data_IF_484520260013
#
_entry.id   IF_484520260013
#
_cell.length_a   1.000
_cell.length_b   1.000
_cell.length_c   1.000
_cell.angle_alpha   90.00
_cell.angle_beta   90.00
_cell.angle_gamma   90.00
#
_symmetry.space_group_name_H-M   'P 1'
#
loop_
_entity.id
_entity.type
_entity.pdbx_description
1 polymer ?
#
# COMPACT_ATOMS: atom_id res chain seq x y z
N UNK A 1 57.97 42.19 -21.11
CA UNK A 1 56.96 42.97 -20.33
C UNK A 1 55.78 42.92 -20.41
N UNK A 2 55.10 42.60 -19.67
CA UNK A 2 55.00 42.24 -18.20
C UNK A 2 53.87 41.17 -18.11
N UNK A 3 54.27 40.20 -17.30
CA UNK A 3 52.93 39.16 -16.40
C UNK A 3 52.32 39.90 -15.59
N UNK A 4 51.10 39.06 -15.78
CA UNK A 4 49.82 39.21 -14.89
C UNK A 4 49.29 37.79 -14.34
N UNK A 5 49.31 38.09 -13.11
CA UNK A 5 49.32 36.18 -12.56
C UNK A 5 47.56 36.47 -12.36
N UNK A 6 47.05 35.17 -12.76
CA UNK A 6 45.67 35.30 -12.33
C UNK A 6 45.67 34.05 -11.08
N UNK A 7 45.20 34.56 -10.05
CA UNK A 7 45.19 33.70 -8.79
C UNK A 7 43.50 32.78 -8.97
N UNK A 8 44.23 31.25 -8.99
CA UNK A 8 42.96 30.40 -8.58
C UNK A 8 42.50 31.06 -6.85
N UNK A 9 40.63 31.36 -7.35
CA UNK A 9 40.13 30.78 -5.97
C UNK A 9 39.75 29.43 -5.59
N UNK A 10 40.03 28.89 -5.12
CA UNK A 10 39.73 27.39 -4.41
C UNK A 10 38.70 27.76 -3.43
N UNK A 11 37.32 27.28 -3.93
CA UNK A 11 36.34 27.78 -2.64
C UNK A 11 36.36 26.39 -1.86
N UNK A 12 36.71 26.89 -0.17
CA UNK A 12 36.64 25.78 0.52
C UNK A 12 35.34 25.41 0.96
N UNK A 13 34.34 24.13 0.06
CA UNK A 13 33.98 23.79 0.77
C UNK A 13 34.08 23.31 2.48
N UNK A 14 33.31 24.15 3.05
CA UNK A 14 33.26 23.61 4.63
C UNK A 14 32.60 22.28 4.68
N UNK A 15 33.49 21.22 5.06
CA UNK A 15 32.86 19.53 5.46
C UNK A 15 31.74 20.20 6.87
N UNK A 16 30.76 20.49 6.45
CA UNK A 16 29.83 20.52 8.53
C UNK A 16 29.77 19.12 8.91
N UNK A 17 30.92 19.02 10.06
CA UNK A 17 30.97 17.99 10.80
C UNK A 17 30.02 17.43 11.40
N UNK A 18 29.22 16.06 11.14
CA UNK A 18 27.58 16.10 11.63
C UNK A 18 28.80 15.06 13.32
N UNK A 19 28.33 15.86 13.89
CA UNK A 19 28.84 15.18 15.07
C UNK A 19 27.97 13.66 15.65
N UNK A 20 28.96 12.88 15.66
CA UNK A 20 28.39 11.51 16.06
C UNK A 20 27.34 11.25 17.16
N UNK A 21 26.43 11.55 16.46
CA UNK A 21 24.67 10.35 17.44
C UNK A 21 25.42 8.77 17.06
N UNK A 22 25.84 8.22 18.34
CA UNK A 22 25.69 6.98 18.31
C UNK A 22 25.13 5.74 17.62
N UNK A 23 25.52 5.54 16.31
CA UNK A 23 24.63 4.72 15.76
C UNK A 23 24.32 3.22 16.46
N UNK A 24 23.15 3.19 16.42
CA UNK A 24 22.55 1.96 17.23
C UNK A 24 22.80 0.61 16.18
N UNK A 25 23.52 0.00 17.30
CA UNK A 25 23.42 -1.76 16.71
C UNK A 25 22.25 -1.82 15.74
N UNK A 26 22.01 -1.69 14.37
CA UNK A 26 21.14 -2.14 13.47
C UNK A 26 21.01 -1.39 12.33
N UNK A 27 21.22 -0.11 12.37
CA UNK A 27 20.75 0.84 10.62
C UNK A 27 19.62 1.67 11.31
N UNK A 28 19.49 2.73 9.87
CA UNK A 28 18.28 3.04 9.66
C UNK A 28 17.44 2.31 9.33
N UNK A 29 16.00 2.33 9.98
CA UNK A 29 14.93 1.29 9.79
C UNK A 29 13.67 2.35 8.43
N UNK A 30 13.68 2.06 7.45
CA UNK A 30 12.45 2.64 6.33
C UNK A 30 11.63 2.26 6.34
N UNK A 31 10.01 2.68 6.99
CA UNK A 31 8.90 2.07 6.91
C UNK A 31 8.20 2.97 5.25
N UNK A 32 7.77 2.17 4.16
CA UNK A 32 7.46 2.83 3.40
C UNK A 32 5.63 2.77 3.66
N UNK A 33 5.09 4.21 3.59
CA UNK A 33 3.39 4.08 3.82
C UNK A 33 2.90 4.93 2.38
N UNK A 34 1.92 4.95 1.96
CA UNK A 34 0.95 5.48 1.04
C UNK A 34 -0.07 6.22 1.92
N UNK A 35 -0.03 7.61 1.25
CA UNK A 35 -0.88 8.75 1.98
C UNK A 35 -2.78 8.03 1.70
N UNK A 36 -3.32 9.18 2.32
CA UNK A 36 -4.94 8.55 2.84
C UNK A 36 -4.80 7.88 3.72
N UNK A 37 -6.33 6.66 3.77
CA UNK A 37 -7.11 5.79 4.45
C UNK A 37 -5.92 4.66 5.10
N UNK A 38 -4.75 4.53 4.65
CA UNK A 38 -4.25 3.49 5.42
C UNK A 38 -3.14 4.51 6.15
N UNK A 39 -2.70 5.48 5.97
CA UNK A 39 -1.73 6.08 6.68
C UNK A 39 -2.23 6.72 8.02
N UNK A 40 -3.54 7.27 7.86
CA UNK A 40 -4.74 7.92 9.01
C UNK A 40 -5.02 7.04 9.78
N UNK A 41 -5.22 5.49 9.32
CA UNK A 41 -5.55 4.50 10.06
C UNK A 41 -4.18 3.77 10.91
N UNK A 42 -3.23 3.91 10.23
CA UNK A 42 -1.98 3.54 10.57
C UNK A 42 -0.93 4.08 11.97
N UNK A 43 -1.41 5.92 11.78
CA UNK A 43 -0.74 6.86 12.56
C UNK A 43 -1.03 6.28 13.52
N UNK A 44 -2.37 6.14 14.47
CA UNK A 44 -2.10 5.36 15.74
C UNK A 44 -1.34 4.19 16.11
N UNK A 45 -1.19 3.31 14.87
CA UNK A 45 -0.85 1.75 15.83
C UNK A 45 1.02 2.41 15.70
N UNK A 46 1.15 3.23 15.00
CA UNK A 46 2.73 3.68 14.54
C UNK A 46 3.13 4.47 16.39
N UNK A 47 2.52 4.97 16.87
CA UNK A 47 2.74 5.71 17.89
C UNK A 47 2.66 4.67 19.26
N UNK A 48 1.87 3.83 19.04
CA UNK A 48 1.42 2.95 20.14
C UNK A 48 3.04 1.71 20.35
N UNK A 49 3.46 2.02 18.55
CA UNK A 49 4.44 1.52 18.77
C UNK A 49 5.88 2.13 18.85
N UNK A 50 5.91 3.30 19.88
CA UNK A 50 6.78 4.67 19.82
C UNK A 50 7.52 4.88 18.55
N UNK A 51 7.26 5.23 17.05
CA UNK A 51 7.01 5.54 16.11
C UNK A 51 6.23 6.78 15.71
N UNK A 52 6.46 7.85 16.14
CA UNK A 52 5.59 9.30 15.77
C UNK A 52 6.25 9.76 14.41
N UNK A 53 5.36 10.11 13.60
CA UNK A 53 6.16 10.93 12.49
C UNK A 53 5.98 12.42 12.91
N UNK A 54 6.98 13.43 12.67
CA UNK A 54 7.51 14.31 12.88
C UNK A 54 6.80 15.47 11.82
N UNK A 55 6.57 15.11 10.90
CA UNK A 55 5.51 16.11 10.02
C UNK A 55 4.14 15.81 9.54
N UNK A 56 3.28 16.67 9.72
CA UNK A 56 2.43 16.27 9.30
C UNK A 56 2.28 15.95 7.08
N UNK A 57 1.96 14.44 6.70
CA UNK A 57 1.76 14.39 5.50
C UNK A 57 0.86 14.92 4.62
N UNK A 58 -0.05 15.71 4.86
CA UNK A 58 -1.24 16.21 4.54
C UNK A 58 -0.82 17.72 3.53
N UNK A 59 0.13 18.22 4.61
CA UNK A 59 0.51 19.53 4.23
C UNK A 59 2.26 19.54 4.15
N UNK A 60 2.97 18.71 4.26
CA UNK A 60 4.40 18.59 3.73
C UNK A 60 4.57 17.77 2.50
N UNK A 61 5.29 18.66 1.95
CA UNK A 61 5.69 18.33 0.08
C UNK A 61 7.13 17.20 0.35
N UNK A 62 7.69 16.69 1.73
CA UNK A 62 8.44 15.95 2.13
C UNK A 62 7.70 14.72 1.70
N UNK A 63 8.80 13.87 0.88
CA UNK A 63 8.66 12.51 0.78
C UNK A 63 9.55 11.42 1.43
N UNK A 64 10.32 11.81 2.38
CA UNK A 64 10.76 11.23 3.32
C UNK A 64 10.61 12.36 4.74
N UNK A 65 10.07 11.64 5.69
CA UNK A 65 9.49 11.82 6.85
C UNK A 65 9.98 11.41 8.65
N UNK A 66 10.74 12.06 9.09
CA UNK A 66 11.50 11.73 10.17
C UNK A 66 10.25 11.44 11.00
N UNK A 67 10.70 10.96 12.08
CA UNK A 67 10.20 10.37 13.05
C UNK A 67 10.92 10.69 14.48
N UNK A 68 9.88 10.58 15.54
CA UNK A 68 10.57 10.68 17.30
C UNK A 68 11.67 9.80 17.58
N UNK A 69 11.75 8.51 16.73
CA UNK A 69 12.99 7.81 16.76
C UNK A 69 13.68 8.09 15.56
N UNK A 70 14.75 8.21 16.06
CA UNK A 70 16.25 8.75 15.21
C UNK A 70 16.61 7.45 14.23
N UNK A 71 16.18 6.55 14.52
CA UNK A 71 16.72 5.37 13.82
C UNK A 71 15.33 4.35 13.08
N UNK A 72 14.24 5.38 12.58
CA UNK A 72 13.22 4.88 11.66
C UNK A 72 13.03 6.33 10.91
N UNK A 73 12.69 6.26 9.88
CA UNK A 73 12.06 7.30 8.64
C UNK A 73 10.55 6.53 8.19
N UNK A 74 9.99 7.54 7.51
CA UNK A 74 8.83 6.84 7.02
C UNK A 74 9.44 7.65 5.27
N UNK A 75 8.64 6.77 4.18
CA UNK A 75 8.98 7.31 3.01
C UNK A 75 7.52 7.05 2.05
N UNK A 76 7.25 8.30 2.07
CA UNK A 76 5.73 8.22 1.65
C UNK A 76 5.49 7.91 -0.08
N UNK A 77 5.04 7.10 -0.45
CA UNK A 77 5.13 6.53 -1.76
C UNK A 77 3.74 6.39 -2.20
N UNK A 78 3.22 6.26 -3.34
CA UNK A 78 1.92 5.40 -4.33
C UNK A 78 1.74 4.25 -3.81
N UNK A 79 0.12 3.90 -3.08
CA UNK A 79 -0.11 2.27 -2.51
C UNK A 79 0.71 1.12 -3.58
N UNK A 80 0.87 1.35 -4.70
CA UNK A 80 0.81 0.38 -5.64
C UNK A 80 2.42 0.09 -5.56
N UNK A 81 3.07 0.91 -5.06
CA UNK A 81 4.47 1.13 -5.15
C UNK A 81 5.40 0.50 -3.87
N UNK A 82 4.69 0.68 -3.06
CA UNK A 82 4.44 0.02 -1.67
C UNK A 82 5.22 -1.00 -1.76
N UNK A 83 4.78 -2.57 -2.33
CA UNK A 83 5.61 -3.73 -2.35
C UNK A 83 7.03 -3.55 -2.77
N UNK A 84 6.90 -2.67 -4.40
CA UNK A 84 8.06 -2.26 -5.23
C UNK A 84 9.19 -2.14 -4.25
N UNK A 85 8.66 -0.91 -3.53
CA UNK A 85 9.91 -0.35 -2.90
C UNK A 85 10.74 -1.38 -1.79
N UNK A 86 9.76 -2.13 -0.65
CA UNK A 86 9.86 -2.93 -0.30
C UNK A 86 10.93 -4.07 -0.47
N UNK A 87 10.01 -4.81 -1.74
CA UNK A 87 10.95 -6.01 -2.61
C UNK A 87 12.18 -5.71 -3.01
N UNK A 88 12.49 -4.26 -3.22
CA UNK A 88 13.85 -3.96 -4.16
C UNK A 88 14.89 -3.34 -2.86
N UNK A 89 14.24 -3.16 -1.60
CA UNK A 89 15.05 -2.36 -0.53
C UNK A 89 15.12 -1.17 -0.98
N UNK A 90 14.54 -0.40 -0.97
CA UNK A 90 14.31 1.30 -1.07
C UNK A 90 13.94 0.91 0.63
N UNK A 91 13.14 0.45 0.77
CA UNK A 91 12.42 0.15 2.27
C UNK A 91 11.91 -0.53 3.00
N UNK A 92 12.83 -1.00 4.08
CA UNK A 92 12.57 -2.32 5.14
C UNK A 92 11.57 -2.86 5.44
N UNK A 93 10.82 -2.41 5.46
CA UNK A 93 9.15 -2.27 6.10
C UNK A 93 8.37 -1.69 4.98
N UNK A 94 7.14 -2.63 5.06
CA UNK A 94 5.65 -1.29 4.18
C UNK A 94 4.58 -1.44 4.82
N UNK A 95 3.61 -0.29 4.53
CA UNK A 95 2.38 -0.78 5.21
C UNK A 95 1.08 -0.42 4.07
N UNK A 96 0.90 -1.36 3.22
CA UNK A 96 -0.22 -1.82 2.04
C UNK A 96 -1.85 -2.72 2.62
N UNK A 97 -2.67 -2.53 1.58
CA UNK A 97 -3.33 -3.55 1.06
C UNK A 97 -2.94 -4.14 1.17
N UNK A 98 -3.96 -5.89 1.35
CA UNK A 98 -3.99 -7.26 0.98
C UNK A 98 -4.10 -7.06 -0.72
N UNK A 99 -5.00 -6.39 -1.16
CA UNK A 99 -5.33 -6.15 -2.86
C UNK A 99 -3.88 -6.03 -3.36
N UNK A 100 -3.25 -4.72 -3.15
CA UNK A 100 -2.30 -4.78 -3.68
C UNK A 100 -1.07 -5.33 -4.16
N UNK A 101 -0.85 -6.55 -2.74
CA UNK A 101 0.06 -7.15 -2.51
C UNK A 101 0.08 -8.75 -2.86
N UNK A 102 -1.67 -8.93 -3.39
CA UNK A 102 -2.25 -10.09 -4.74
C UNK A 102 -2.22 -9.96 -6.05
N UNK A 103 -1.60 -8.44 -6.16
CA UNK A 103 -1.57 -7.99 -7.54
C UNK A 103 -0.40 -7.57 -7.60
N UNK A 104 0.83 -7.81 -6.69
CA UNK A 104 1.80 -7.55 -6.99
C UNK A 104 2.95 -8.68 -7.18
N UNK A 105 2.19 -10.00 -5.90
CA UNK A 105 2.85 -11.21 -5.98
C UNK A 105 4.01 -10.56 -4.33
N UNK A 106 4.33 -11.96 -4.17
CA UNK A 106 5.13 -12.28 -2.93
C UNK A 106 6.09 -12.56 -3.07
N UNK A 107 7.03 -12.35 -4.04
CA UNK A 107 8.65 -12.80 -4.32
C UNK A 107 9.23 -11.69 -3.76
N UNK A 108 10.11 -12.13 -2.58
CA UNK A 108 10.80 -11.12 -2.00
C UNK A 108 10.07 -10.55 -0.54
N UNK A 109 9.03 -10.66 -0.65
CA UNK A 109 8.03 -10.35 1.05
C UNK A 109 7.80 -11.07 1.57
N UNK A 110 7.93 -10.58 2.88
CA UNK A 110 7.31 -11.56 3.87
C UNK A 110 6.20 -10.46 5.12
N UNK A 111 5.05 -11.26 4.89
CA UNK A 111 4.08 -10.81 5.68
C UNK A 111 3.08 -10.91 7.07
N UNK A 112 4.39 -10.53 7.88
CA UNK A 112 3.72 -10.86 9.63
C UNK A 112 2.56 -10.55 10.34
N UNK A 113 2.18 -10.06 9.50
CA UNK A 113 0.83 -8.74 10.04
C UNK A 113 -0.08 -8.88 9.81
N UNK A 114 -1.38 -8.86 9.95
CA UNK A 114 -2.67 -8.15 9.46
C UNK A 114 -2.58 -7.19 10.48
N UNK A 115 -2.94 -5.60 10.33
CA UNK A 115 -3.26 -4.65 10.88
C UNK A 115 -4.39 -4.26 10.85
N UNK A 116 -5.28 -4.95 10.35
CA UNK A 116 -6.62 -5.00 10.59
C UNK A 116 -7.30 -3.14 10.70
N UNK A 117 -6.55 -2.83 10.40
CA UNK A 117 -7.33 -1.20 9.38
C UNK A 117 -7.72 -1.04 7.97
N UNK A 118 -8.06 0.02 7.45
CA UNK A 118 -8.40 0.09 6.03
C UNK A 118 -9.05 -1.35 5.88
N UNK A 119 -10.43 -1.48 6.46
CA UNK A 119 -11.35 -2.90 6.23
C UNK A 119 -11.92 -2.20 5.29
N UNK A 120 -11.83 -3.24 4.50
CA UNK A 120 -13.21 -3.09 2.92
C UNK A 120 -13.14 -4.49 2.07
N UNK A 121 -13.99 -4.87 0.88
CA UNK A 121 -13.47 -6.14 0.15
C UNK A 121 -13.80 -5.75 -1.38
N UNK A 122 -13.07 -6.57 -1.73
CA UNK A 122 -13.35 -6.45 -3.37
C UNK A 122 -14.67 -7.49 -3.36
N UNK A 123 -15.59 -7.13 -4.69
CA UNK A 123 -16.45 -7.49 -4.93
C UNK A 123 -16.52 -7.27 -6.95
N UNK A 124 -17.86 -8.01 -6.85
CA UNK A 124 -18.29 -7.95 -8.21
C UNK A 124 -19.26 -6.91 -8.23
N UNK A 125 -19.44 -6.24 -8.80
CA UNK A 125 -20.86 -5.26 -9.11
C UNK A 125 -21.47 -4.87 -10.22
N UNK A 126 -22.30 -4.91 -10.61
CA UNK A 126 -23.34 -4.46 -11.83
C UNK A 126 -24.19 -3.54 -11.72
N UNK A 127 -24.52 -3.59 -12.95
CA UNK A 127 -25.57 -1.77 -13.42
C UNK A 127 -27.04 -2.81 -12.16
N UNK A 128 -28.00 -1.75 -11.50
CA UNK A 128 -28.97 -2.26 -11.06
C UNK A 128 -30.03 -2.62 -12.72
N UNK A 129 -30.67 -4.02 -12.40
CA UNK A 129 -31.46 -4.99 -12.83
C UNK A 129 -30.54 -5.18 -13.99
N UNK A 130 -28.86 -5.63 -13.98
CA UNK A 130 -28.41 -6.36 -14.77
C UNK A 130 -28.70 -7.86 -14.21
N UNK A 131 -28.55 -8.79 -14.88
CA UNK A 131 -29.18 -10.85 -14.22
C UNK A 131 -27.46 -11.18 -14.32
N UNK A 132 -26.58 -10.73 -13.12
CA UNK A 132 -25.56 -11.41 -13.39
C UNK A 132 -25.55 -13.25 -12.99
N UNK A 133 -26.30 -13.45 -11.94
CA UNK A 133 -26.44 -14.68 -11.57
C UNK A 133 -26.65 -15.62 -13.02
N UNK A 134 -27.76 -15.27 -13.67
CA UNK A 134 -28.41 -16.02 -14.92
C UNK A 134 -27.20 -15.83 -15.88
N UNK A 135 -26.60 -14.88 -16.06
CA UNK A 135 -25.43 -14.96 -16.94
C UNK A 135 -24.22 -16.01 -16.59
N UNK A 136 -23.88 -16.08 -15.47
CA UNK A 136 -23.24 -16.67 -15.11
C UNK A 136 -23.20 -18.28 -15.12
N UNK A 137 -24.81 -18.83 -14.63
CA UNK A 137 -24.99 -19.78 -14.84
C UNK A 137 -25.09 -20.13 -16.26
N UNK A 138 -25.60 -19.49 -17.15
CA UNK A 138 -25.76 -19.93 -18.67
C UNK A 138 -24.66 -20.27 -18.96
N UNK A 139 -23.46 -19.86 -18.72
CA UNK A 139 -21.68 -20.23 -18.64
C UNK A 139 -21.47 -19.02 -19.86
N UNK A 140 -22.63 -17.36 -19.95
CA UNK A 140 -21.77 -16.56 -20.66
C UNK A 140 -20.92 -15.46 -20.63
N UNK A 141 -20.00 -15.07 -21.82
CA UNK A 141 -18.94 -14.46 -21.74
C UNK A 141 -19.45 -12.98 -21.13
N UNK A 142 -18.40 -12.47 -19.96
CA UNK A 142 -18.69 -11.64 -19.29
C UNK A 142 -17.30 -10.67 -19.20
N UNK A 143 -17.73 -9.24 -20.29
CA UNK A 143 -16.71 -8.28 -20.05
C UNK A 143 -16.61 -7.56 -18.40
N UNK A 144 -15.33 -7.37 -17.93
CA UNK A 144 -15.58 -7.47 -16.05
C UNK A 144 -14.39 -6.28 -16.50
N UNK A 145 -14.42 -5.04 -16.14
CA UNK A 145 -13.21 -3.82 -15.92
C UNK A 145 -13.20 -3.63 -14.39
N UNK A 146 -11.58 -4.02 -14.59
CA UNK A 146 -10.92 -3.48 -13.36
C UNK A 146 -9.40 -3.52 -13.29
N UNK A 147 -9.03 -2.94 -11.96
CA UNK A 147 -7.42 -2.61 -11.92
C UNK A 147 -7.06 -4.37 -11.14
N UNK A 148 -7.98 -4.95 -11.12
CA UNK A 148 -7.01 -5.70 -9.98
C UNK A 148 -7.58 -7.33 -10.73
N UNK A 149 -6.09 -6.95 -12.11
CA UNK A 149 -6.19 -8.24 -12.93
C UNK A 149 -5.90 -9.57 -12.69
N UNK A 150 -5.29 -9.91 -12.18
CA UNK A 150 -4.86 -10.90 -10.74
C UNK A 150 -5.90 -11.66 -10.60
N UNK A 151 -6.28 -11.05 -9.29
CA UNK A 151 -7.56 -11.39 -8.40
C UNK A 151 -8.71 -11.37 -9.34
N UNK A 152 -8.84 -10.98 -10.02
CA UNK A 152 -10.45 -11.28 -11.21
C UNK A 152 -9.86 -12.28 -12.03
N UNK A 153 -9.10 -12.59 -12.31
CA UNK A 153 -8.34 -13.91 -13.51
C UNK A 153 -8.95 -14.85 -12.82
N UNK A 154 -8.11 -14.99 -11.62
CA UNK A 154 -8.45 -16.13 -10.25
C UNK A 154 -9.77 -16.49 -9.88
N UNK A 155 -10.26 -15.28 -9.39
CA UNK A 155 -12.07 -15.86 -9.01
C UNK A 155 -12.42 -16.19 -10.17
N UNK A 156 -12.73 -15.57 -11.22
CA UNK A 156 -13.59 -16.18 -12.67
C UNK A 156 -13.29 -17.73 -13.12
N UNK A 157 -11.87 -17.89 -13.20
CA UNK A 157 -11.24 -19.41 -13.39
C UNK A 157 -11.61 -20.14 -12.38
N UNK A 158 -11.60 -19.50 -11.22
CA UNK A 158 -12.04 -20.88 -9.78
C UNK A 158 -13.41 -21.20 -10.06
N UNK A 159 -14.16 -20.48 -10.42
CA UNK A 159 -15.90 -20.87 -11.06
C UNK A 159 -16.01 -21.30 -12.33
N UNK A 160 -15.07 -21.54 -13.18
CA UNK A 160 -15.51 -21.67 -14.66
C UNK A 160 -16.20 -20.78 -15.71
N UNK A 161 -15.78 -19.41 -14.97
CA UNK A 161 -16.20 -18.09 -15.81
C UNK A 161 -15.84 -17.77 -16.92
N UNK A 162 -16.34 -17.73 -17.72
CA UNK A 162 -15.47 -16.97 -19.32
C UNK A 162 -15.81 -15.38 -18.87
N UNK A 163 -14.03 -14.76 -18.31
CA UNK A 163 -14.19 -13.55 -18.00
C UNK A 163 -13.36 -12.51 -18.78
N UNK A 164 -13.83 -11.55 -19.95
CA UNK A 164 -12.63 -11.10 -20.51
C UNK A 164 -12.06 -9.85 -19.84
N UNK A 165 -11.50 -9.29 -19.29
CA UNK A 165 -10.73 -8.79 -18.09
C UNK A 165 -10.11 -7.09 -19.00
N UNK A 166 -11.11 -5.83 -18.93
CA UNK A 166 -10.04 -4.87 -19.27
C UNK A 166 -9.77 -3.77 -18.35
N UNK A 167 -8.31 -3.97 -18.68
CA UNK A 167 -8.06 -2.88 -17.50
C UNK A 167 -7.77 -1.34 -17.56
N UNK A 168 -8.38 -0.87 -16.05
CA UNK A 168 -8.58 0.28 -15.74
C UNK A 168 -8.17 0.94 -14.62
N UNK A 169 -7.24 2.05 -14.63
CA UNK A 169 -6.91 2.29 -13.37
C UNK A 169 -7.51 3.22 -12.41
N UNK A 170 -8.62 3.65 -12.61
CA UNK A 170 -9.56 4.34 -11.65
C UNK A 170 -11.04 4.16 -12.13
N UNK A 171 -12.11 5.12 -11.68
CA UNK A 171 -13.56 5.53 -12.25
C UNK A 171 -14.19 3.93 -12.96
N UNK A 172 -13.75 2.90 -12.20
CA UNK A 172 -14.49 1.55 -12.81
C UNK A 172 -15.88 1.93 -12.85
N UNK A 173 -16.83 2.73 -11.91
CA UNK A 173 -17.98 2.70 -12.00
C UNK A 173 -18.52 2.93 -13.32
N UNK A 174 -17.50 3.99 -13.71
CA UNK A 174 -17.91 4.31 -15.48
C UNK A 174 -18.25 3.66 -16.99
N UNK A 175 -17.63 1.92 -16.31
CA UNK A 175 -17.38 1.02 -17.46
C UNK A 175 -18.32 0.48 -17.47
N UNK A 176 -19.65 0.02 -16.99
CA UNK A 176 -20.73 -0.35 -16.90
C UNK A 176 -22.23 0.26 -17.58
N UNK A 177 -21.81 1.62 -16.96
CA UNK A 177 -22.61 2.59 -17.54
C UNK A 177 -22.44 3.43 -19.17
N UNK A 178 -21.17 3.12 -19.57
CA UNK A 178 -20.73 3.46 -20.77
C UNK A 178 -21.20 1.89 -21.47
N UNK A 179 -21.12 0.72 -21.73
CA UNK A 179 -21.39 -0.18 -21.84
C UNK A 179 -20.04 -1.06 -22.48
N UNK A 180 -19.03 -0.21 -21.22
CA UNK A 180 -17.29 -1.13 -22.26
C UNK A 180 -17.39 -2.30 -21.27
N UNK A 181 -18.10 -2.32 -20.47
CA UNK A 181 -18.00 -4.26 -19.40
C UNK A 181 -19.65 -4.56 -18.68
N UNK A 182 -19.70 -4.96 -18.94
CA UNK A 182 -20.68 -5.61 -18.01
C UNK A 182 -20.82 -5.69 -16.22
N UNK A 183 -19.40 -6.27 -15.95
CA UNK A 183 -19.66 -6.29 -14.62
C UNK A 183 -17.90 -5.33 -14.15
N UNK A 184 -17.92 -4.99 -12.74
CA UNK A 184 -16.37 -4.34 -12.16
C UNK A 184 -16.12 -5.34 -11.17
N UNK A 185 -14.72 -5.55 -10.92
CA UNK A 185 -14.43 -5.85 -10.01
C UNK A 185 -13.47 -4.72 -8.95
N UNK A 186 -13.86 -4.23 -8.11
CA UNK A 186 -13.38 -3.32 -7.54
C UNK A 186 -13.48 -3.17 -5.98
N UNK A 187 -13.05 -2.46 -4.86
CA UNK A 187 -12.82 -2.13 -3.53
C UNK A 187 -14.10 -1.67 -3.18
N UNK A 188 -14.68 -2.25 -2.16
CA UNK A 188 -16.03 -1.95 -1.83
C UNK A 188 -16.05 -1.60 -0.17
N UNK A 189 -15.73 -0.33 0.15
CA UNK A 189 -16.26 -0.01 1.62
C UNK A 189 -17.52 -0.14 2.08
N UNK A 190 -18.20 1.12 1.83
CA UNK A 190 -19.49 1.76 2.52
C UNK A 190 -20.26 0.89 1.52
N UNK A 191 -20.10 1.29 0.21
CA UNK A 191 -20.87 0.68 -0.66
C UNK A 191 -21.70 2.00 -1.75
N UNK A 192 -21.21 3.72 -1.08
CA UNK A 192 -22.00 4.53 -1.34
C UNK A 192 -21.82 5.07 -2.68
N UNK A 193 -19.98 4.92 -3.23
CA UNK A 193 -19.88 4.92 -4.38
C UNK A 193 -20.58 4.14 -5.59
N UNK A 194 -20.89 2.87 -5.55
CA UNK A 194 -21.60 1.63 -6.26
C UNK A 194 -23.11 2.41 -6.23
N UNK A 195 -23.71 2.89 -5.30
CA UNK A 195 -25.35 3.35 -4.97
C UNK A 195 -25.18 4.47 -5.83
N UNK A 196 -24.31 5.72 -5.66
CA UNK A 196 -24.42 7.26 -6.08
C UNK A 196 -24.14 6.78 -8.02
N UNK A 197 -23.53 5.38 -8.56
CA UNK A 197 -23.51 5.26 -9.93
C UNK A 197 -24.69 4.21 -10.21
N UNK A 198 -25.74 4.09 -9.73
CA UNK A 198 -27.15 2.90 -10.17
C UNK A 198 -26.08 1.70 -10.16
N UNK A 199 -25.08 1.03 -9.37
CA UNK A 199 -24.24 -0.05 -9.71
C UNK A 199 -24.57 -1.00 -8.57
N UNK A 200 -25.12 -2.10 -8.43
CA UNK A 200 -25.30 -3.03 -6.99
C UNK A 200 -24.15 -3.78 -7.10
N UNK A 201 -23.65 -4.32 -5.96
CA UNK A 201 -23.00 -5.46 -5.55
C UNK A 201 -23.12 -6.70 -5.85
N UNK A 202 -23.20 -7.49 -6.56
CA UNK A 202 -23.49 -8.66 -7.26
C UNK A 202 -22.95 -10.30 -6.76
N UNK A 203 -21.67 -10.02 -6.03
CA UNK A 203 -20.84 -10.79 -5.58
C UNK A 203 -19.62 -10.31 -4.66
N UNK A 204 -19.50 -11.28 -3.31
CA UNK A 204 -18.24 -11.05 -2.54
C UNK A 204 -16.92 -12.05 -3.24
N UNK A 205 -15.53 -10.89 -3.35
CA UNK A 205 -14.52 -12.11 -3.76
C UNK A 205 -14.24 -12.12 -2.46
N UNK A 206 -13.33 -11.19 -1.52
CA UNK A 206 -12.87 -11.30 -0.62
C UNK A 206 -12.61 -10.35 0.66
N UNK A 207 -12.59 -10.69 1.93
CA UNK A 207 -12.04 -9.10 2.98
C UNK A 207 -10.87 -8.63 2.57
N UNK A 208 -10.29 -7.62 2.94
CA UNK A 208 -9.19 -6.61 2.70
C UNK A 208 -9.14 -5.98 4.09
N UNK A 209 -8.16 -6.10 4.13
CA UNK A 209 -7.26 -5.18 5.12
C UNK A 209 -5.92 -4.76 5.16
N UNK A 210 -5.51 -4.13 5.26
CA UNK A 210 -3.42 -3.58 5.53
C UNK A 210 -2.95 -4.24 6.22
N UNK A 211 -1.76 -4.62 5.52
CA UNK A 211 -0.56 -5.35 5.94
C UNK A 211 0.55 -5.14 6.15
N UNK A 212 1.45 -5.21 6.91
CA UNK A 212 2.68 -4.87 7.19
C UNK A 212 3.61 -6.11 6.48
N UNK A 213 4.37 -5.44 5.55
CA UNK A 213 4.84 -6.46 4.70
C UNK A 213 6.75 -6.09 5.15
N UNK A 214 7.67 -6.75 4.66
CA UNK A 214 8.71 -6.88 5.45
C UNK A 214 9.98 -7.27 3.89
N UNK A 215 11.13 -6.91 3.97
CA UNK A 215 12.24 -7.05 3.16
C UNK A 215 12.59 -8.45 3.44
N UNK A 216 12.56 -8.80 2.47
CA UNK A 216 13.12 -10.91 3.45
C UNK A 216 15.03 -10.56 3.50
N UNK A 217 15.51 -10.03 2.85
CA UNK A 217 16.84 -9.14 2.76
C UNK A 217 17.25 -8.57 4.67
N UNK A 218 16.20 -7.10 3.82
CA UNK A 218 16.81 -6.39 5.42
C UNK A 218 15.84 -7.41 6.66
N UNK A 219 15.36 -8.27 6.84
CA UNK A 219 14.98 -9.18 7.95
C UNK A 219 16.19 -10.09 8.50
N UNK A 220 17.20 -10.35 7.68
CA UNK A 220 18.07 -10.78 8.05
C UNK A 220 19.10 -10.01 8.52
N UNK A 221 19.25 -8.80 8.30
CA UNK A 221 20.62 -8.02 8.01
C UNK A 221 20.43 -7.16 8.96
N UNK A 222 19.04 -6.69 9.34
CA UNK A 222 18.40 -5.71 10.67
C UNK A 222 17.51 -6.57 11.50
N UNK A 223 17.43 -7.86 11.56
CA UNK A 223 16.44 -8.53 12.68
C UNK A 223 16.08 -7.94 13.83
N UNK A 224 17.12 -7.78 14.44
CA UNK A 224 16.45 -7.08 15.86
C UNK A 224 15.86 -6.11 15.84
N UNK A 225 16.12 -4.94 15.51
CA UNK A 225 15.02 -4.03 14.94
C UNK A 225 13.55 -4.00 14.27
N UNK A 226 14.04 -4.53 13.96
CA UNK A 226 13.03 -5.29 12.78
C UNK A 226 11.57 -5.93 13.32
N UNK A 227 12.32 -6.82 14.74
CA UNK A 227 11.34 -8.02 14.95
C UNK A 227 10.62 -6.73 15.73
N UNK A 228 11.38 -5.74 17.14
CA UNK A 228 10.31 -4.66 17.92
C UNK A 228 9.98 -3.84 17.15
N UNK A 229 9.91 -3.93 15.81
CA UNK A 229 8.75 -2.65 15.54
C UNK A 229 7.75 -4.27 15.25
N UNK A 230 8.27 -5.13 14.68
CA UNK A 230 7.08 -5.93 14.51
C UNK A 230 5.70 -5.96 15.16
N UNK A 231 6.99 -6.64 16.67
CA UNK A 231 6.11 -7.19 17.89
C UNK A 231 5.44 -5.84 18.69
N UNK A 232 5.99 -4.58 18.29
CA UNK A 232 4.90 -3.64 18.71
C UNK A 232 3.80 -3.33 18.19
N UNK A 233 3.74 -3.57 17.01
CA UNK A 233 2.71 -3.45 16.25
C UNK A 233 2.10 -4.34 16.51
N UNK A 234 1.95 -5.59 16.55
CA UNK A 234 0.92 -6.77 16.83
C UNK A 234 0.34 -6.91 18.11
N UNK A 235 0.93 -5.58 19.15
CA UNK A 235 1.06 -5.27 20.70
C UNK A 235 -0.12 -4.05 20.08
N UNK A 236 0.48 -3.48 19.74
CA UNK A 236 -0.76 -2.24 19.63
C UNK A 236 -2.21 -2.50 18.82
N UNK A 237 -1.87 -3.98 17.37
CA UNK A 237 -3.38 -4.33 17.07
C UNK A 237 -4.17 -5.21 17.75
N UNK A 238 -3.10 -6.16 18.61
CA UNK A 238 -4.15 -6.80 19.79
C UNK A 238 -4.92 -5.40 20.49
N UNK A 239 -4.64 -4.95 21.05
CA UNK A 239 -4.99 -3.34 22.48
C UNK A 239 -6.13 -2.91 21.42
N UNK A 240 -6.02 -2.53 20.65
CA UNK A 240 -6.95 -1.80 19.71
C UNK A 240 -8.40 -2.50 19.58
N UNK A 241 -8.01 -4.08 19.04
CA UNK A 241 -9.26 -5.13 18.94
C UNK A 241 -9.75 -5.07 20.74
N UNK A 242 -9.26 -5.20 21.47
CA UNK A 242 -9.90 -5.45 22.69
C UNK A 242 -10.75 -4.21 23.58
N UNK A 243 -10.52 -2.90 22.94
CA UNK A 243 -11.15 -1.45 23.31
C UNK A 243 -12.38 -0.76 22.32
N UNK A 244 -12.05 -1.93 21.44
CA UNK A 244 -13.38 -1.50 20.37
C UNK A 244 -14.58 -2.24 20.72
#
# INVERSE_FOLDING_TARGET
>A
MSAAQGRSQASSYRSAKHEGTLMTEGGMITLALAKGRIFDEALPLLRAADIEVLDDPETSRKLILDTRRPDVRVLVVRATDVPTYVQYGGADLGITGRDTLLEHGSDGLYQPLDLQIAKCRISVAVREGFDYGSRVRQGARLTVATKYMAIAREFFAAKGVHADLVKLYGSMELAPLTGLADAIVDLVSTGSTLRANHLVEAEHIMDISARLVVNQAALKLKRAPIRRIVDALDKAVHSALRGA
#
